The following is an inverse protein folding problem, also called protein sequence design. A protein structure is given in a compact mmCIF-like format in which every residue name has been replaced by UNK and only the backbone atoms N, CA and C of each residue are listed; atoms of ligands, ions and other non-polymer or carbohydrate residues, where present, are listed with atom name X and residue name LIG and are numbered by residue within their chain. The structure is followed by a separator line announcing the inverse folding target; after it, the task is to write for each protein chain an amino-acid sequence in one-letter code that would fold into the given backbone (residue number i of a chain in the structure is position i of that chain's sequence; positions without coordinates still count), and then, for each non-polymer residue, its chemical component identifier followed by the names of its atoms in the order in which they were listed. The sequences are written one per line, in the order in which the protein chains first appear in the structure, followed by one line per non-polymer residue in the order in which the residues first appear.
data_IF_903749676213
#
_entry.id   IF_903749676213
#
_cell.length_a   1.000
_cell.length_b   1.000
_cell.length_c   1.000
_cell.angle_alpha   90.00
_cell.angle_beta   90.00
_cell.angle_gamma   90.00
#
_symmetry.space_group_name_H-M   'P 1'
#
loop_
_entity.id
_entity.type
_entity.pdbx_description
1 polymer ?
#
# COMPACT_ATOMS: atom_id res chain seq x y z
N UNK A 1 8.86 -15.49 16.35
CA UNK A 1 8.88 -15.63 16.28
C UNK A 1 8.89 -13.95 15.79
N UNK A 2 8.79 -13.30 15.90
CA UNK A 2 8.33 -12.36 15.53
C UNK A 2 8.94 -11.97 14.90
N UNK A 3 8.74 -11.99 13.72
CA UNK A 3 9.45 -11.51 12.88
C UNK A 3 8.98 -10.46 11.84
N UNK A 4 7.30 -10.94 11.76
CA UNK A 4 6.73 -9.71 10.95
C UNK A 4 6.36 -8.55 11.36
N UNK A 5 6.93 -8.38 12.86
CA UNK A 5 6.73 -7.23 13.66
C UNK A 5 7.96 -5.97 12.76
N UNK A 6 8.95 -6.48 12.61
CA UNK A 6 10.03 -6.11 11.70
C UNK A 6 10.01 -5.78 10.22
N UNK A 7 8.60 -6.62 9.58
CA UNK A 7 8.76 -6.72 8.20
C UNK A 7 8.26 -5.01 7.76
N UNK A 8 7.54 -4.14 8.22
CA UNK A 8 7.11 -3.03 7.56
C UNK A 8 6.31 -3.16 6.88
N UNK A 9 5.81 -1.64 6.52
CA UNK A 9 4.65 -1.20 5.62
C UNK A 9 5.07 -0.06 4.62
N UNK A 10 5.07 -0.33 3.24
CA UNK A 10 5.53 -0.06 2.52
C UNK A 10 4.51 1.42 2.00
N UNK A 11 4.37 2.49 1.78
CA UNK A 11 3.55 3.69 1.66
C UNK A 11 4.31 3.68 0.03
N UNK A 12 3.33 3.42 -1.74
CA UNK A 12 3.90 3.60 -2.25
C UNK A 12 2.68 5.32 -3.09
N UNK A 13 3.42 5.99 -3.43
CA UNK A 13 2.58 7.31 -3.14
C UNK A 13 3.50 8.73 -3.64
N UNK A 14 3.49 9.04 -5.10
CA UNK A 14 4.44 9.83 -5.54
C UNK A 14 4.46 11.45 -5.53
N UNK A 15 2.80 11.46 -4.78
CA UNK A 15 2.54 13.11 -4.14
C UNK A 15 3.06 13.31 -3.47
N UNK A 16 3.85 14.43 -2.95
CA UNK A 16 4.50 14.53 -2.07
C UNK A 16 3.53 15.20 -0.92
N UNK A 17 2.16 15.77 -1.32
CA UNK A 17 1.34 16.23 -0.27
C UNK A 17 0.83 14.87 0.32
N UNK A 18 0.41 14.37 0.07
CA UNK A 18 0.06 13.12 0.49
C UNK A 18 1.26 12.05 0.84
N UNK A 19 2.10 12.21 0.65
CA UNK A 19 3.05 11.06 1.52
C UNK A 19 3.16 11.84 3.01
N UNK A 20 3.23 13.62 2.83
CA UNK A 20 3.22 14.37 4.41
C UNK A 20 2.06 13.51 5.18
N UNK A 21 0.90 13.58 4.52
CA UNK A 21 -0.52 13.56 5.32
C UNK A 21 -0.38 11.74 5.91
N UNK A 22 0.25 11.61 5.34
CA UNK A 22 0.25 9.96 5.31
C UNK A 22 1.13 9.49 6.49
N UNK A 23 2.33 10.16 6.39
CA UNK A 23 3.32 10.10 7.31
C UNK A 23 2.91 10.63 8.89
N UNK A 24 2.68 11.75 8.16
CA UNK A 24 1.86 12.67 9.88
C UNK A 24 0.73 11.66 10.28
N UNK A 25 0.09 10.98 9.80
CA UNK A 25 -1.09 9.97 10.45
C UNK A 25 -0.52 9.02 11.28
N UNK A 26 0.67 8.68 10.49
CA UNK A 26 1.43 7.36 11.02
C UNK A 26 2.46 7.52 12.03
N UNK A 27 2.57 8.73 12.23
CA UNK A 27 3.84 9.03 13.10
C UNK A 27 4.26 8.44 14.62
N UNK A 28 2.78 7.57 14.79
CA UNK A 28 3.05 6.87 15.88
C UNK A 28 2.54 5.83 16.02
N UNK A 29 2.66 5.48 14.86
CA UNK A 29 2.38 4.06 14.68
C UNK A 29 3.22 2.59 15.08
N UNK A 30 4.76 3.13 15.28
CA UNK A 30 5.26 2.20 15.91
C UNK A 30 6.30 1.04 15.27
N UNK A 31 6.12 1.00 13.88
CA UNK A 31 6.45 0.09 13.08
C UNK A 31 7.50 0.57 12.05
N UNK A 32 8.40 -0.36 11.25
CA UNK A 32 8.92 0.75 10.03
C UNK A 32 8.04 0.84 8.84
N UNK A 33 8.49 1.63 8.42
CA UNK A 33 7.39 2.30 7.35
C UNK A 33 8.47 2.71 6.49
N UNK A 34 8.35 2.27 5.42
CA UNK A 34 9.18 3.02 3.97
C UNK A 34 8.48 3.70 2.59
N UNK A 35 8.84 4.88 2.31
CA UNK A 35 7.97 5.55 1.09
C UNK A 35 8.72 5.57 -0.13
N UNK A 36 8.24 5.28 -0.89
CA UNK A 36 8.50 4.87 -2.58
C UNK A 36 7.34 5.42 -3.45
N UNK A 37 7.94 6.03 -4.09
CA UNK A 37 7.26 7.44 -5.60
C UNK A 37 6.84 6.26 -6.80
N UNK A 38 7.35 5.21 -6.42
CA UNK A 38 6.84 4.56 -8.07
C UNK A 38 6.75 3.17 -7.78
N UNK A 39 6.08 2.17 -8.87
CA UNK A 39 5.91 0.70 -8.61
C UNK A 39 6.87 0.27 -8.72
N UNK A 40 8.02 0.79 -9.45
CA UNK A 40 9.36 0.18 -10.15
C UNK A 40 10.49 -0.43 -8.23
N UNK A 41 10.41 1.26 -7.86
CA UNK A 41 11.31 1.71 -7.12
C UNK A 41 10.74 0.25 -5.70
N UNK A 42 9.27 0.28 -5.46
CA UNK A 42 8.84 -0.06 -4.31
C UNK A 42 9.28 -2.30 -4.58
N UNK A 43 9.12 -2.30 -6.06
CA UNK A 43 9.21 -3.74 -6.80
C UNK A 43 10.99 -3.86 -6.25
N UNK A 44 11.61 -3.30 -6.11
CA UNK A 44 13.19 -3.47 -6.42
C UNK A 44 13.95 -3.29 -4.89
N UNK A 45 12.96 -3.60 -3.87
CA UNK A 45 12.97 -3.65 -2.72
C UNK A 45 11.92 -4.45 -1.82
N UNK A 46 11.09 -5.15 -2.36
CA UNK A 46 9.86 -6.05 -1.99
C UNK A 46 10.29 -7.16 -1.33
N UNK A 47 11.62 -7.12 -1.71
CA UNK A 47 12.34 -8.18 -1.10
C UNK A 47 12.44 -8.70 0.73
N UNK A 48 12.29 -6.78 0.36
CA UNK A 48 12.30 -6.80 2.52
C UNK A 48 11.15 -7.12 2.71
N UNK A 49 10.18 -8.15 2.24
CA UNK A 49 8.87 -8.83 2.37
C UNK A 49 7.99 -7.67 3.82
N UNK A 50 7.69 -7.11 2.61
CA UNK A 50 6.26 -5.81 3.60
C UNK A 50 5.47 -6.65 4.17
N UNK A 51 4.54 -6.97 5.57
CA UNK A 51 3.57 -6.73 5.60
C UNK A 51 2.13 -6.49 5.04
N UNK A 52 2.29 -5.29 4.42
CA UNK A 52 1.36 -4.45 3.72
C UNK A 52 2.34 -3.57 2.82
N UNK A 53 1.30 -3.62 1.38
CA UNK A 53 2.19 -2.39 0.74
C UNK A 53 0.40 -1.44 0.71
N UNK A 54 0.79 -0.14 0.86
CA UNK A 54 0.00 0.44 0.87
C UNK A 54 0.10 1.59 -0.77
N UNK A 55 -0.53 1.78 -1.73
CA UNK A 55 -0.34 1.71 -2.91
C UNK A 55 -1.46 2.53 -3.93
N UNK A 56 -0.69 3.79 -4.60
CA UNK A 56 -1.46 4.41 -5.13
C UNK A 56 -2.08 3.71 -6.79
N UNK A 57 -2.79 4.22 -7.38
CA UNK A 57 -3.29 3.68 -8.99
C UNK A 57 -2.24 4.74 -9.65
N UNK A 58 -2.15 6.03 -9.58
CA UNK A 58 -1.47 6.98 -10.20
C UNK A 58 -0.35 7.06 -10.04
N UNK A 59 0.87 6.46 -10.49
CA UNK A 59 2.24 6.28 -9.70
C UNK A 59 3.38 6.99 -10.57
N UNK A 60 3.98 8.06 -10.78
CA UNK A 60 5.29 7.99 -11.41
C UNK A 60 5.77 6.97 -12.17
N UNK A 61 6.36 6.94 -12.98
CA UNK A 61 7.22 5.68 -13.52
C UNK A 61 6.26 5.39 -14.91
N UNK A 62 6.68 3.96 -14.72
CA UNK A 62 5.94 3.47 -16.23
C UNK A 62 4.63 2.56 -15.84
N UNK A 63 4.53 2.41 -14.31
CA UNK A 63 3.78 1.22 -14.01
C UNK A 63 2.96 1.93 -13.36
N UNK A 64 1.36 1.71 -13.30
CA UNK A 64 -0.15 2.10 -12.19
C UNK A 64 -0.02 0.95 -11.06
N UNK A 65 -1.00 1.53 -10.53
CA UNK A 65 -0.70 0.61 -9.27
C UNK A 65 -1.35 -0.49 -9.40
N UNK A 66 -2.20 -1.25 -10.01
CA UNK A 66 -2.94 -2.65 -10.54
C UNK A 66 -1.92 -3.12 -10.97
N UNK A 67 -0.49 -2.36 -11.95
CA UNK A 67 0.34 -3.23 -12.68
C UNK A 67 1.32 -3.79 -11.69
N UNK A 68 1.85 -2.78 -10.56
CA UNK A 68 2.37 -2.82 -8.99
C UNK A 68 1.91 -4.36 -8.54
N UNK A 69 0.28 -4.08 -8.00
CA UNK A 69 0.24 -4.70 -7.60
C UNK A 69 0.22 -6.57 -8.04
N UNK A 70 -0.06 -6.50 -9.25
CA UNK A 70 -0.03 -7.91 -10.35
C UNK A 70 1.55 -8.48 -9.57
N UNK A 71 2.26 -7.63 -9.97
CA UNK A 71 3.86 -7.96 -9.60
C UNK A 71 3.98 -8.73 -8.15
N UNK A 72 3.45 -7.87 -7.32
CA UNK A 72 3.94 -7.74 -5.63
C UNK A 72 3.15 -9.22 -5.63
N UNK A 73 2.02 -9.41 -6.18
CA UNK A 73 0.96 -10.90 -5.97
C UNK A 73 2.00 -12.23 -6.55
N UNK A 74 2.79 -11.82 -7.77
CA UNK A 74 3.80 -12.94 -8.19
C UNK A 74 5.02 -12.98 -7.21
N UNK A 75 5.60 -11.96 -6.77
CA UNK A 75 6.57 -11.82 -6.03
C UNK A 75 6.09 -13.12 -4.36
N UNK A 76 4.89 -12.57 -3.91
CA UNK A 76 4.28 -13.05 -2.45
C UNK A 76 3.17 -12.85 -2.68
N UNK A 77 2.35 -13.66 -3.18
CA UNK A 77 1.02 -13.83 -2.58
C UNK A 77 0.51 -13.19 -1.12
N UNK A 78 0.80 -13.52 -0.25
CA UNK A 78 0.53 -13.50 1.33
C UNK A 78 0.66 -12.29 1.57
N UNK A 79 1.32 -10.92 0.91
CA UNK A 79 1.49 -8.96 0.95
C UNK A 79 0.17 -9.08 1.00
N UNK A 80 -0.51 -8.32 2.06
CA UNK A 80 -1.63 -7.47 1.82
C UNK A 80 -1.24 -6.28 1.49
N UNK A 81 -2.15 -6.21 0.53
CA UNK A 81 -2.30 -4.66 -0.31
C UNK A 81 -3.78 -3.80 -0.16
N UNK A 82 -3.50 -2.37 -0.04
CA UNK A 82 -4.42 -1.77 0.43
C UNK A 82 -4.15 -1.07 -1.06
N UNK A 83 -5.24 -0.84 -2.21
CA UNK A 83 -5.17 0.81 -3.06
C UNK A 83 -5.37 1.88 -2.00
N UNK A 84 -4.90 2.74 -1.96
CA UNK A 84 -5.91 4.43 -1.16
C UNK A 84 -5.69 4.72 -2.49
N UNK A 85 -6.59 5.62 -3.54
CA UNK A 85 -6.24 6.21 -4.46
C UNK A 85 -7.49 7.18 -4.75
N UNK A 86 -7.01 8.17 -5.23
CA UNK A 86 -8.69 8.62 -5.74
C UNK A 86 -9.58 8.73 -6.92
N UNK A 87 -8.46 7.43 -7.23
CA UNK A 87 -9.30 6.82 -8.74
C UNK A 87 -10.52 6.03 -8.47
N UNK A 88 -11.61 6.36 -9.14
CA UNK A 88 -12.50 5.44 -8.97
C UNK A 88 -12.89 4.16 -9.60
N UNK A 89 -13.64 3.14 -9.20
CA UNK A 89 -14.16 2.17 -9.69
C UNK A 89 -12.79 0.97 -10.13
N UNK A 90 -11.95 1.29 -9.21
CA UNK A 90 -10.61 0.38 -9.09
C UNK A 90 -11.21 -0.67 -7.96
N UNK A 91 -12.73 -1.14 -7.58
CA UNK A 91 -12.56 -2.23 -6.74
C UNK A 91 -13.74 -2.92 -7.42
N UNK A 92 -13.50 -3.28 -8.52
CA UNK A 92 -14.73 -3.69 -9.17
C UNK A 92 -14.34 -5.33 -9.18
N UNK A 93 -15.46 -6.16 -9.66
CA UNK A 93 -15.21 -7.65 -9.32
C UNK A 93 -14.31 -7.77 -10.48
N UNK A 94 -14.32 -7.37 -11.80
CA UNK A 94 -13.21 -7.76 -13.09
C UNK A 94 -11.53 -7.15 -12.15
N UNK A 95 -11.46 -6.06 -11.64
CA UNK A 95 -10.28 -6.10 -11.10
C UNK A 95 -10.02 -7.14 -10.14
N UNK A 96 -10.88 -7.40 -9.07
CA UNK A 96 -10.12 -8.29 -7.81
C UNK A 96 -10.15 -9.82 -9.18
N UNK A 97 -10.88 -10.39 -9.80
CA UNK A 97 -10.42 -11.39 -10.52
C UNK A 97 -9.11 -11.19 -10.92
N UNK A 98 -8.93 -10.54 -11.72
CA UNK A 98 -7.79 -10.14 -12.53
C UNK A 98 -6.29 -10.14 -12.19
N UNK A 99 -6.70 -9.02 -10.69
CA UNK A 99 -4.98 -9.04 -10.00
C UNK A 99 -5.25 -9.38 -8.44
N UNK A 100 -6.03 -10.81 -8.37
CA UNK A 100 -5.95 -10.97 -7.01
C UNK A 100 -7.16 -10.09 -5.89
N UNK A 101 -6.97 -10.92 -5.28
CA UNK A 101 -8.34 -9.65 -3.95
C UNK A 101 -7.02 -8.38 -3.45
N UNK A 102 -8.10 -7.30 -2.91
CA UNK A 102 -6.98 -6.66 -2.16
C UNK A 102 -8.17 -5.23 -1.61
N UNK A 103 -7.47 -4.72 -0.73
CA UNK A 103 -8.98 -3.75 0.33
C UNK A 103 -8.49 -2.42 -0.96
N UNK A 104 -9.40 -1.48 -0.74
CA UNK A 104 -9.55 -0.16 -1.58
C UNK A 104 -10.16 0.66 -0.84
N UNK A 105 -9.42 1.85 -0.66
CA UNK A 105 -9.54 3.20 0.43
C UNK A 105 -9.73 4.37 -0.10
N UNK A 106 -10.79 4.95 -0.86
CA UNK A 106 -10.88 6.17 -1.59
C UNK A 106 -10.27 7.54 -0.84
N UNK A 107 -9.51 8.14 -1.37
CA UNK A 107 -8.66 9.40 -0.81
C UNK A 107 -9.84 10.24 -0.88
N UNK A 108 -10.15 10.72 0.78
CA UNK A 108 -10.80 11.73 0.87
C UNK A 108 -10.47 12.25 2.58
N UNK A 109 -10.99 13.65 2.70
CA UNK A 109 -10.06 14.33 4.09
C UNK A 109 -9.91 13.22 5.06
N UNK A 110 -10.89 12.20 5.51
CA UNK A 110 -11.52 11.34 6.59
C UNK A 110 -10.85 9.87 6.40
N UNK A 111 -10.05 9.71 5.13
CA UNK A 111 -9.50 7.97 4.76
C UNK A 111 -8.25 8.45 5.51
N UNK A 112 -7.90 9.29 5.73
CA UNK A 112 -6.16 9.15 6.18
C UNK A 112 -6.25 7.98 7.87
N UNK A 113 -6.94 8.73 8.85
CA UNK A 113 -7.51 8.26 9.78
C UNK A 113 -8.24 6.85 9.74
N UNK A 114 -8.52 6.15 8.31
CA UNK A 114 -9.09 5.12 8.13
C UNK A 114 -8.11 3.80 8.31
N UNK A 115 -7.66 4.62 6.69
CA UNK A 115 -6.01 3.71 6.77
C UNK A 115 -5.26 3.60 7.83
N UNK A 116 -5.10 4.65 8.57
CA UNK A 116 -4.33 4.27 10.22
C UNK A 116 -4.47 2.80 10.74
N UNK A 117 -6.12 2.95 10.92
CA UNK A 117 -7.33 2.00 11.76
C UNK A 117 -7.17 0.43 11.08
N UNK A 118 -6.58 0.71 9.41
CA UNK A 118 -6.65 -0.71 8.69
C UNK A 118 -5.43 -0.96 9.02
N UNK A 119 -4.30 -0.20 8.91
CA UNK A 119 -2.86 -0.46 9.78
C UNK A 119 -2.91 -1.25 10.93
N UNK A 120 -3.63 -0.78 11.40
CA UNK A 120 -3.15 -1.25 13.18
C UNK A 120 -3.73 -2.40 13.40
N UNK A 121 -5.42 -2.87 12.29
CA UNK A 121 -5.63 -4.16 12.40
C UNK A 121 -4.93 -5.30 11.73
N UNK A 122 -4.13 -4.87 10.70
CA UNK A 122 -3.77 -6.05 10.40
C UNK A 122 -2.42 -6.27 10.27
N UNK A 123 -1.50 -5.57 10.75
CA UNK A 123 0.00 -5.70 11.62
C UNK A 123 -0.35 -5.70 12.82
N UNK A 124 -1.92 -5.89 13.44
CA UNK A 124 -1.89 -6.35 14.98
C UNK A 124 -0.95 -7.45 15.44
N UNK A 125 -0.84 -7.23 16.52
CA UNK A 125 0.42 -8.18 17.45
C UNK A 125 -0.30 -8.55 18.54
#
# INVERSE_FOLDING_TARGET
MHLQASSGIFIVEDNLLYQQLIARELEDFGGPIFFYTTGEHCLANICRRPSIVVLDYNLDGEMNGLETLEEIRKFDPSIFVILFSSQKDLHSNENQRRYGSFDFLEKKEQSFAILKQLLKTKVCI
#
